data_IF_458191566791
#
_entry.id   IF_458191566791
#
_cell.length_a   1.000
_cell.length_b   1.000
_cell.length_c   1.000
_cell.angle_alpha   90.00
_cell.angle_beta   90.00
_cell.angle_gamma   90.00
#
_symmetry.space_group_name_H-M   'P 1'
#
loop_
_entity.id
_entity.type
_entity.pdbx_description
1 polymer ?
#
# COMPACT_ATOMS: atom_id res chain seq x y z
N UNK A 1 -5.71 -8.27 -11.43
CA UNK A 1 -4.62 -8.39 -10.75
C UNK A 1 -5.27 -7.70 -9.03
N UNK A 2 -5.72 -8.72 -8.12
CA UNK A 2 -6.32 -8.00 -7.37
C UNK A 2 -5.17 -6.31 -6.69
N UNK A 3 -5.03 -5.97 -6.36
CA UNK A 3 -4.36 -4.73 -5.08
C UNK A 3 -3.74 -4.82 -4.24
N UNK A 4 -2.77 -5.78 -3.99
CA UNK A 4 -2.16 -6.09 -2.97
C UNK A 4 -1.84 -4.82 -2.46
N UNK A 5 -2.24 -4.99 -0.38
CA UNK A 5 -2.02 -3.58 -0.20
C UNK A 5 -0.24 -3.15 0.39
N UNK A 6 -0.22 -2.20 0.05
CA UNK A 6 1.08 -1.67 0.46
C UNK A 6 1.35 -0.56 0.87
N UNK A 7 2.49 -0.29 1.79
CA UNK A 7 2.83 1.01 2.81
C UNK A 7 3.91 1.96 1.69
N UNK A 8 3.17 2.87 1.67
CA UNK A 8 4.04 3.71 1.33
C UNK A 8 4.79 4.82 2.36
N UNK A 9 6.19 5.06 2.44
CA UNK A 9 6.75 6.32 3.09
C UNK A 9 7.32 7.57 1.81
N UNK A 10 6.87 8.91 2.47
CA UNK A 10 7.43 9.93 1.17
C UNK A 10 8.37 11.20 2.09
N UNK A 11 9.31 11.40 1.81
CA UNK A 11 10.47 12.53 2.01
C UNK A 11 10.67 13.24 0.82
N UNK A 12 9.95 14.35 0.56
CA UNK A 12 10.02 15.51 0.15
C UNK A 12 10.16 14.57 -1.39
N UNK A 13 10.62 14.66 -2.44
CA UNK A 13 10.29 13.98 -3.73
C UNK A 13 11.05 12.43 -3.26
N UNK A 14 11.84 12.04 -2.50
CA UNK A 14 12.11 10.29 -2.27
C UNK A 14 11.11 10.13 -1.85
N UNK A 15 10.58 8.32 -2.40
CA UNK A 15 9.88 7.97 -1.78
C UNK A 15 10.51 6.13 -1.45
N UNK A 16 9.38 5.41 -0.86
CA UNK A 16 9.83 4.35 -0.59
C UNK A 16 8.45 3.20 -0.76
N UNK A 17 8.11 2.25 -1.29
CA UNK A 17 7.34 1.25 -1.29
C UNK A 17 7.44 0.11 -0.69
N UNK A 18 6.68 -0.57 0.52
CA UNK A 18 6.57 -1.79 0.81
C UNK A 18 5.15 -2.34 0.24
N UNK A 19 5.92 -4.26 -0.54
CA UNK A 19 5.07 -4.61 -0.91
C UNK A 19 4.99 -5.83 -0.68
N UNK A 20 4.27 -6.93 -0.20
CA UNK A 20 3.99 -7.72 0.72
C UNK A 20 4.64 -8.89 -0.78
N UNK A 21 4.63 -10.15 -1.13
CA UNK A 21 5.24 -10.87 -2.17
C UNK A 21 4.95 -12.17 -0.97
N UNK A 22 4.02 -12.88 -1.91
CA UNK A 22 3.24 -14.40 -1.33
C UNK A 22 4.70 -15.69 -1.61
N UNK A 23 4.83 -16.21 -0.68
CA UNK A 23 5.98 -17.42 -0.84
C UNK A 23 4.97 -18.69 -1.14
N UNK A 24 5.82 -19.39 -1.42
CA UNK A 24 5.22 -20.96 -1.52
C UNK A 24 4.20 -21.39 -0.74
N UNK A 25 5.02 -21.37 0.55
CA UNK A 25 5.05 -21.94 2.00
C UNK A 25 3.45 -21.13 2.34
N UNK A 26 2.67 -20.05 1.62
CA UNK A 26 1.41 -19.59 1.65
C UNK A 26 1.44 -18.35 2.61
N UNK A 27 3.12 -18.01 3.13
CA UNK A 27 3.48 -16.37 4.15
C UNK A 27 3.88 -15.56 2.91
N UNK A 28 3.46 -14.30 3.50
CA UNK A 28 4.02 -13.18 2.57
C UNK A 28 5.84 -12.59 3.23
N UNK A 29 6.40 -12.07 2.47
CA UNK A 29 7.43 -11.13 3.08
C UNK A 29 7.47 -9.73 2.54
N UNK A 30 8.23 -8.89 2.79
CA UNK A 30 8.31 -7.65 2.43
C UNK A 30 9.41 -7.51 1.39
N UNK A 31 9.04 -7.07 0.41
CA UNK A 31 9.50 -6.33 -0.92
C UNK A 31 9.79 -5.02 -0.89
N UNK A 32 10.65 -4.01 -1.35
CA UNK A 32 10.34 -2.84 -1.60
C UNK A 32 10.92 -2.36 -2.39
N UNK A 33 10.48 -1.15 -2.95
CA UNK A 33 11.00 -0.51 -4.29
C UNK A 33 10.97 1.25 -3.67
N UNK A 34 12.71 1.36 -4.37
CA UNK A 34 13.03 3.06 -4.26
C UNK A 34 12.28 3.75 -5.16
N UNK A 35 11.86 4.86 -5.39
CA UNK A 35 11.41 5.80 -6.04
C UNK A 35 11.79 7.61 -5.85
N UNK A 36 12.16 8.58 -7.02
CA UNK A 36 12.23 9.62 -7.05
C UNK A 36 11.47 10.61 -7.37
N UNK A 37 10.48 11.11 -7.28
CA UNK A 37 9.74 11.75 -8.20
C UNK A 37 10.18 13.22 -8.85
N UNK A 38 9.62 13.40 -9.57
CA UNK A 38 10.31 14.89 -10.51
C UNK A 38 8.86 15.56 -11.39
N UNK A 39 8.80 16.57 -11.14
CA UNK A 39 7.91 17.42 -12.30
C UNK A 39 8.43 17.37 -14.00
N UNK A 40 7.79 17.31 -14.71
CA UNK A 40 8.26 17.55 -16.43
C UNK A 40 6.67 17.86 -16.90
N UNK A 41 6.70 18.85 -17.47
CA UNK A 41 5.26 19.24 -17.99
C UNK A 41 4.18 19.29 -17.57
N UNK A 42 3.94 19.37 -16.27
CA UNK A 42 2.64 19.07 -15.35
C UNK A 42 2.83 18.34 -15.14
N UNK A 43 3.44 16.95 -15.44
CA UNK A 43 3.30 15.42 -15.48
C UNK A 43 4.36 15.15 -14.18
N UNK A 44 3.82 14.43 -13.08
CA UNK A 44 4.96 13.82 -12.16
C UNK A 44 5.22 12.60 -12.79
N UNK A 45 6.50 12.47 -13.08
CA UNK A 45 7.18 11.06 -13.57
C UNK A 45 7.87 10.75 -11.89
N UNK A 46 8.89 9.31 -12.21
CA UNK A 46 9.17 8.59 -11.20
C UNK A 46 10.75 8.08 -12.06
N UNK A 47 12.00 7.74 -11.32
CA UNK A 47 12.86 7.48 -11.17
C UNK A 47 13.66 6.70 -10.60
N UNK A 48 14.68 5.50 -10.61
CA UNK A 48 15.14 5.12 -9.95
C UNK A 48 16.90 5.67 -9.59
N UNK A 49 16.93 6.95 -10.10
CA UNK A 49 18.62 7.53 -9.81
C UNK A 49 18.31 8.38 -8.76
N UNK A 50 19.34 7.90 -8.13
CA UNK A 50 19.21 9.02 -7.02
C UNK A 50 20.92 9.24 -6.88
N UNK A 51 21.41 10.71 -6.74
CA UNK A 51 22.50 11.88 -6.42
C UNK A 51 22.81 12.04 -4.80
N UNK A 52 23.65 12.31 -4.59
CA UNK A 52 24.16 12.68 -3.03
C UNK A 52 23.14 13.82 -2.18
N UNK A 53 22.78 14.62 -3.20
CA UNK A 53 21.64 15.48 -2.51
C UNK A 53 20.24 14.51 -2.02
N UNK A 54 20.31 13.54 -2.39
CA UNK A 54 19.05 12.88 -2.06
C UNK A 54 19.09 11.94 -0.90
N UNK A 55 20.38 11.69 -0.32
CA UNK A 55 20.90 10.44 0.11
C UNK A 55 20.33 10.71 1.73
N UNK A 56 20.33 12.04 2.08
CA UNK A 56 19.55 11.84 3.73
C UNK A 56 18.18 11.88 3.18
N UNK A 57 16.98 12.16 2.74
CA UNK A 57 15.86 12.02 2.39
C UNK A 57 15.46 9.96 1.70
N UNK A 58 16.82 9.40 1.29
CA UNK A 58 16.92 8.03 1.41
C UNK A 58 16.82 7.27 2.70
N UNK A 59 18.04 8.20 3.31
CA UNK A 59 18.21 7.54 4.92
C UNK A 59 16.70 7.70 5.56
N UNK A 60 15.90 8.81 5.27
CA UNK A 60 14.94 8.91 6.53
C UNK A 60 13.86 7.75 6.01
N UNK A 61 13.44 7.74 4.73
CA UNK A 61 12.87 7.06 4.27
C UNK A 61 12.62 5.25 4.45
N UNK A 62 14.23 4.90 4.58
CA UNK A 62 14.17 3.78 4.76
C UNK A 62 14.32 3.11 6.30
N UNK A 63 14.62 4.26 7.01
CA UNK A 63 14.60 4.21 8.39
C UNK A 63 13.05 3.80 9.03
N UNK A 64 12.19 4.38 8.39
CA UNK A 64 10.67 4.56 8.16
C UNK A 64 10.15 3.12 8.01
N UNK A 65 10.60 2.77 6.50
CA UNK A 65 10.32 1.42 6.35
C UNK A 65 10.89 0.14 6.55
N UNK A 66 12.19 0.06 7.46
CA UNK A 66 12.14 -1.11 8.65
C UNK A 66 11.74 -0.99 9.86
N UNK A 67 11.45 0.47 10.19
CA UNK A 67 10.52 0.45 11.60
C UNK A 67 9.43 -0.54 11.40
N UNK A 68 8.51 -0.24 10.49
CA UNK A 68 7.65 -0.69 9.92
C UNK A 68 7.29 -1.87 10.18
N UNK A 69 8.37 -2.33 8.90
CA UNK A 69 8.79 -3.82 8.80
C UNK A 69 8.79 -4.98 10.09
N UNK A 70 9.85 -3.85 11.16
CA UNK A 70 10.04 -4.79 11.90
C UNK A 70 8.89 -4.85 13.01
N UNK A 71 7.74 -3.71 12.85
CA UNK A 71 6.73 -3.81 13.92
C UNK A 71 5.47 -4.41 13.06
N UNK A 72 5.73 -4.57 11.58
CA UNK A 72 4.46 -5.55 10.73
C UNK A 72 4.69 -6.52 10.32
N UNK A 73 4.00 -7.83 10.99
CA UNK A 73 4.24 -8.84 10.12
C UNK A 73 3.55 -8.92 8.27
N UNK A 74 4.00 -9.38 7.60
CA UNK A 74 3.83 -8.62 6.37
C UNK A 74 2.49 -10.13 5.87
N UNK A 75 2.65 -11.09 6.59
CA UNK A 75 1.10 -12.44 6.41
C UNK A 75 0.24 -11.43 6.76
N UNK A 76 0.39 -11.11 8.05
CA UNK A 76 -1.03 -10.28 9.19
C UNK A 76 -1.10 -8.97 8.85
N UNK A 77 -0.46 -7.85 7.75
CA UNK A 77 -0.75 -7.18 7.48
C UNK A 77 -1.93 -7.84 6.18
N UNK A 78 -1.39 -8.16 5.07
CA UNK A 78 -2.24 -8.80 3.99
C UNK A 78 -3.66 -9.46 4.37
N UNK A 79 -3.48 -10.13 5.18
CA UNK A 79 -4.82 -11.04 6.16
C UNK A 79 -5.57 -10.22 6.79
N UNK A 80 -5.24 -8.49 7.47
CA UNK A 80 -6.00 -8.13 8.07
C UNK A 80 -6.59 -6.85 6.75
N UNK A 81 -5.88 -6.69 5.92
CA UNK A 81 -6.25 -5.90 4.47
C UNK A 81 -7.29 -7.03 3.94
N UNK A 82 -7.56 -8.03 4.25
CA UNK A 82 -8.21 -8.75 2.89
C UNK A 82 -9.16 -8.97 3.86
N UNK A 83 -9.34 -8.86 5.14
CA UNK A 83 -10.27 -9.13 6.53
C UNK A 83 -11.05 -7.67 5.59
N UNK A 84 -10.63 -6.32 6.21
CA UNK A 84 -11.08 -5.24 5.94
C UNK A 84 -12.24 -5.35 4.59
N UNK A 85 -11.49 -5.78 3.60
CA UNK A 85 -12.16 -5.71 2.43
C UNK A 85 -13.13 -6.56 2.19
N UNK A 86 -13.29 -7.97 2.72
CA UNK A 86 -14.37 -8.37 3.01
C UNK A 86 -15.41 -7.81 3.51
N UNK A 87 -15.33 -7.61 5.05
CA UNK A 87 -16.30 -6.59 5.71
C UNK A 87 -16.83 -4.91 4.96
N UNK A 88 -15.97 -4.50 4.33
CA UNK A 88 -16.92 -3.59 3.91
C UNK A 88 -17.42 -4.24 2.43
N UNK A 89 -17.29 -5.15 1.85
CA UNK A 89 -18.10 -5.78 0.81
C UNK A 89 -19.24 -6.32 0.96
N UNK A 90 -19.67 -7.09 2.33
CA UNK A 90 -20.52 -7.42 3.21
C UNK A 90 -21.42 -6.45 3.74
N UNK A 91 -20.73 -5.27 4.08
CA UNK A 91 -21.45 -3.84 4.31
C UNK A 91 -22.38 -3.40 2.93
N UNK A 92 -21.73 -3.14 2.19
CA UNK A 92 -22.10 -3.08 0.87
C UNK A 92 -23.21 -3.44 0.16
N UNK A 93 -23.08 -5.19 0.46
CA UNK A 93 -23.97 -6.05 -0.26
C UNK A 93 -25.75 -5.71 0.64
N UNK A 94 -25.31 -5.88 1.96
CA UNK A 94 -26.05 -6.05 3.05
C UNK A 94 -27.07 -4.23 2.79
N UNK A 95 -26.15 -3.82 2.43
CA UNK A 95 -26.76 -1.98 2.41
C UNK A 95 -27.75 -1.85 0.94
N UNK A 96 -27.14 -2.90 -0.41
CA UNK A 96 -27.92 -3.10 -1.23
C UNK A 96 -28.99 -3.59 -0.89
N UNK A 97 -29.46 -4.63 -0.51
CA UNK A 97 -30.58 -5.44 -0.01
C UNK A 97 -31.47 -4.90 0.79
N UNK A 98 -30.98 -3.99 1.65
CA UNK A 98 -32.20 -2.97 2.79
C UNK A 98 -32.61 -1.90 1.51
N UNK A 99 -31.92 -1.56 0.75
CA UNK A 99 -32.26 -0.54 -0.24
C UNK A 99 -33.32 -0.96 -1.17
N UNK A 100 -33.26 -2.40 -1.60
CA UNK A 100 -33.72 -2.95 -2.50
C UNK A 100 -35.41 -3.39 -1.73
N UNK A 101 -34.99 -4.18 -0.29
CA UNK A 101 -36.31 -4.37 0.23
C UNK A 101 -37.67 -3.04 0.54
N UNK A 102 -36.84 -2.00 0.44
CA UNK A 102 -37.48 -0.95 0.93
C UNK A 102 -38.06 -0.27 -0.14
N UNK A 103 -37.78 -0.59 -1.50
CA UNK A 103 -38.27 0.18 -2.67
C UNK A 103 -39.30 -1.12 -3.02
N UNK A 104 -39.35 -2.27 -2.81
CA UNK A 104 -40.57 -3.03 -3.09
C UNK A 104 -41.18 -2.97 -2.39
N UNK A 105 -41.01 -2.47 -0.88
CA UNK A 105 -42.63 -2.59 -0.38
C UNK A 105 -43.37 -0.86 -0.46
N UNK A 106 -43.18 -0.01 -1.02
CA UNK A 106 -43.84 1.42 -1.79
C UNK A 106 -44.27 1.01 -2.65
#
# INVERSE_FOLDING_TARGET
MSDMPCKRFWEGIVGVTLSPRKLANGNYFWTFALVRSYKRNDKWEYTQHFGQKHAEALGRVMSRALQFMEQNDATRFVCEAMADKAVDAEVAQNTDAVVQATRNAA
#
